data_IF_275943634332
#
_entry.id   IF_275943634332
#
_cell.length_a   1.000
_cell.length_b   1.000
_cell.length_c   1.000
_cell.angle_alpha   90.00
_cell.angle_beta   90.00
_cell.angle_gamma   90.00
#
_symmetry.space_group_name_H-M   'P 1'
#
loop_
_entity.id
_entity.type
_entity.pdbx_description
1 polymer ?
#
# COMPACT_ATOMS: atom_id res chain seq x y z
N UNK A 1 14.59 -8.31 7.26
CA UNK A 1 13.94 -9.81 6.78
C UNK A 1 13.88 -9.29 5.29
N UNK A 2 14.73 -9.95 4.26
CA UNK A 2 14.85 -9.93 2.79
C UNK A 2 13.87 -9.30 2.18
N UNK A 3 13.53 -8.41 1.75
CA UNK A 3 12.58 -8.07 0.60
C UNK A 3 13.16 -8.76 -1.16
N UNK A 4 13.05 -9.90 -1.02
CA UNK A 4 13.40 -10.45 -2.02
C UNK A 4 12.57 -9.90 -2.93
N UNK A 5 12.82 -9.49 -4.32
CA UNK A 5 11.92 -8.95 -5.98
C UNK A 5 11.67 -9.89 -6.00
N UNK A 6 10.59 -11.17 -5.35
CA UNK A 6 9.59 -11.88 -6.17
C UNK A 6 8.33 -11.25 -7.01
N UNK A 7 9.00 -11.93 -8.22
CA UNK A 7 8.24 -12.42 -9.61
C UNK A 7 7.51 -10.94 -10.23
N UNK A 8 8.09 -10.30 -10.99
CA UNK A 8 7.51 -9.03 -12.05
C UNK A 8 6.17 -9.29 -11.99
N UNK A 9 5.23 -10.34 -11.92
CA UNK A 9 3.58 -10.93 -11.86
C UNK A 9 2.82 -10.06 -11.09
N UNK A 10 2.84 -10.20 -9.52
CA UNK A 10 2.01 -8.87 -8.73
C UNK A 10 2.29 -7.68 -8.73
N UNK A 11 3.22 -7.10 -9.50
CA UNK A 11 3.72 -5.62 -9.24
C UNK A 11 3.04 -4.86 -9.41
N UNK A 12 1.71 -5.17 -10.42
CA UNK A 12 0.53 -4.37 -11.03
C UNK A 12 0.10 -3.80 -10.10
N UNK A 13 -0.68 -4.84 -9.35
CA UNK A 13 -2.13 -4.41 -7.99
C UNK A 13 -1.26 -3.46 -6.75
N UNK A 14 0.19 -3.54 -6.84
CA UNK A 14 0.51 -3.27 -5.57
C UNK A 14 1.50 -1.80 -5.75
N UNK A 15 1.97 -1.41 -7.32
CA UNK A 15 2.64 -0.63 -7.34
C UNK A 15 3.44 -0.01 -6.74
N UNK A 16 2.09 0.94 -6.50
CA UNK A 16 2.15 2.34 -5.35
C UNK A 16 2.85 2.41 -4.08
N UNK A 17 2.43 0.75 -3.66
CA UNK A 17 3.05 0.55 -2.49
C UNK A 17 4.64 -0.50 -2.02
N UNK A 18 4.53 -1.26 -3.45
CA UNK A 18 5.73 -2.10 -3.19
C UNK A 18 7.30 -0.92 -3.94
N UNK A 19 7.56 0.02 -2.70
CA UNK A 19 8.65 1.06 -3.09
C UNK A 19 10.18 0.56 -2.63
N UNK A 20 10.51 -0.15 -3.46
CA UNK A 20 11.50 -0.42 -4.01
C UNK A 20 12.83 0.25 -3.00
N UNK A 21 13.13 1.46 -3.19
CA UNK A 21 13.98 2.70 -2.60
C UNK A 21 13.06 3.85 -1.87
N UNK A 22 12.68 3.17 -0.67
CA UNK A 22 11.86 4.56 -0.04
C UNK A 22 12.57 5.94 -0.05
N UNK A 23 12.23 7.16 -0.26
CA UNK A 23 12.96 8.44 0.40
C UNK A 23 11.98 9.05 1.36
N UNK A 24 11.00 8.19 1.50
CA UNK A 24 10.65 7.95 3.35
C UNK A 24 11.59 7.74 4.42
N UNK A 25 11.72 6.49 4.09
CA UNK A 25 12.63 5.44 4.86
C UNK A 25 14.14 6.50 5.15
N UNK A 26 14.74 6.88 3.77
CA UNK A 26 15.90 7.45 3.78
C UNK A 26 16.02 8.89 4.65
N UNK A 27 14.66 9.80 4.60
CA UNK A 27 14.77 11.30 5.86
C UNK A 27 14.75 10.33 6.62
N UNK A 28 13.97 9.36 7.61
CA UNK A 28 13.73 8.80 8.78
C UNK A 28 15.39 8.31 9.30
N UNK A 29 15.83 7.96 8.47
CA UNK A 29 17.48 7.55 8.98
C UNK A 29 18.15 8.49 9.04
N UNK A 30 18.35 9.49 8.34
CA UNK A 30 18.67 10.69 8.35
C UNK A 30 18.11 11.72 9.67
N UNK A 31 17.00 11.86 10.10
CA UNK A 31 16.82 12.11 11.42
C UNK A 31 17.21 11.13 12.86
N UNK A 32 17.14 9.98 12.34
CA UNK A 32 17.49 9.14 13.30
C UNK A 32 19.12 9.23 13.68
N UNK A 33 19.98 9.32 12.54
CA UNK A 33 21.14 9.19 12.60
C UNK A 33 21.77 10.70 13.67
N UNK A 34 20.87 11.59 13.62
CA UNK A 34 20.81 12.86 13.81
C UNK A 34 21.81 13.72 12.78
N UNK A 35 21.08 13.97 11.68
CA UNK A 35 21.40 14.44 10.23
C UNK A 35 22.95 14.64 10.10
N UNK A 36 23.20 13.20 9.85
CA UNK A 36 24.25 12.63 9.27
C UNK A 36 24.51 12.08 7.56
N UNK A 37 24.37 13.09 7.14
CA UNK A 37 24.50 12.60 6.00
C UNK A 37 25.62 11.64 5.30
N UNK A 38 26.87 11.75 5.63
CA UNK A 38 27.62 10.79 5.21
C UNK A 38 27.18 9.59 5.66
N UNK A 39 26.64 9.34 6.85
CA UNK A 39 26.59 7.81 7.17
C UNK A 39 25.18 7.67 6.56
N UNK A 40 23.75 8.05 6.39
CA UNK A 40 23.30 7.84 5.14
C UNK A 40 23.26 7.81 3.43
N UNK A 41 24.74 8.21 3.04
CA UNK A 41 24.85 8.22 2.00
C UNK A 41 25.57 6.96 1.98
N UNK A 42 26.17 6.62 2.78
CA UNK A 42 26.51 5.42 2.76
C UNK A 42 26.17 4.04 2.45
N UNK A 43 24.97 4.64 3.32
CA UNK A 43 23.57 3.43 3.23
C UNK A 43 23.38 3.05 1.75
N UNK A 44 23.10 4.10 1.38
CA UNK A 44 22.49 4.19 0.04
C UNK A 44 23.67 3.91 -1.01
N UNK A 45 24.69 4.10 -0.74
CA UNK A 45 25.64 3.18 -1.62
C UNK A 45 26.14 2.31 -1.63
N UNK A 46 26.00 1.32 -0.67
CA UNK A 46 25.88 0.18 -0.27
C UNK A 46 24.66 -0.43 -1.02
N UNK A 47 23.39 0.26 -0.81
CA UNK A 47 21.95 -0.39 -1.45
C UNK A 47 22.33 -0.68 -2.89
N UNK A 48 23.06 0.50 -3.62
CA UNK A 48 23.23 0.64 -4.73
C UNK A 48 24.15 -0.43 -5.52
N UNK A 49 25.16 -0.84 -4.62
CA UNK A 49 26.46 -1.60 -4.88
C UNK A 49 26.18 -3.13 -4.37
N UNK A 50 25.52 -3.58 -3.36
CA UNK A 50 25.45 -4.65 -2.88
C UNK A 50 23.84 -4.96 -2.61
N UNK A 51 22.52 -4.12 -2.75
CA UNK A 51 21.44 -4.80 -2.45
C UNK A 51 21.12 -4.74 -1.43
N UNK A 52 21.97 -4.20 -0.37
CA UNK A 52 21.14 -4.48 0.82
C UNK A 52 22.41 -3.42 1.66
N UNK A 53 21.70 -2.60 2.87
CA UNK A 53 22.48 -2.23 3.83
C UNK A 53 22.10 -2.58 5.50
N UNK A 54 23.09 -2.50 5.92
CA UNK A 54 22.57 -2.56 7.70
C UNK A 54 22.95 -0.95 8.69
N UNK A 55 21.77 -0.90 9.25
CA UNK A 55 21.82 0.76 9.96
C UNK A 55 22.76 0.16 11.59
N UNK A 56 22.97 1.24 11.72
CA UNK A 56 24.14 1.27 13.10
C UNK A 56 23.03 0.94 14.34
N UNK A 57 23.46 0.35 15.11
CA UNK A 57 22.90 -0.09 16.56
C UNK A 57 21.78 1.11 17.30
N UNK A 58 22.97 2.61 16.74
CA UNK A 58 21.76 3.60 17.30
C UNK A 58 20.60 3.76 16.30
N UNK A 59 20.66 3.85 15.21
CA UNK A 59 19.25 4.37 14.38
C UNK A 59 18.21 2.68 14.69
N UNK A 60 18.64 1.38 14.36
CA UNK A 60 18.34 0.35 15.19
C UNK A 60 17.58 0.87 16.59
N UNK A 61 17.89 1.21 17.23
CA UNK A 61 17.04 1.25 18.73
C UNK A 61 16.15 2.92 18.82
N UNK A 62 16.52 3.46 17.97
CA UNK A 62 15.74 4.91 17.59
C UNK A 62 14.56 4.35 16.87
N UNK A 63 14.63 3.45 15.89
CA UNK A 63 13.55 2.75 15.05
C UNK A 63 12.67 1.67 16.12
N UNK A 64 12.86 0.67 17.11
CA UNK A 64 12.46 -0.07 17.50
C UNK A 64 11.70 0.80 18.62
N UNK A 65 12.01 1.96 19.36
CA UNK A 65 11.92 2.29 19.93
C UNK A 65 10.20 3.25 19.66
N UNK A 66 10.38 3.80 18.47
CA UNK A 66 9.10 4.62 17.60
C UNK A 66 8.10 3.96 17.06
N UNK A 67 8.87 2.71 16.27
CA UNK A 67 7.98 2.17 15.21
C UNK A 67 7.80 0.68 15.56
N UNK A 68 6.58 -0.21 14.73
CA UNK A 68 6.84 -1.75 14.48
C UNK A 68 5.94 -2.01 13.52
N UNK A 69 6.66 -2.67 12.73
CA UNK A 69 6.81 -2.96 11.33
C UNK A 69 5.88 -4.86 10.94
N UNK A 70 5.38 -4.85 9.99
CA UNK A 70 4.35 -6.12 9.94
C UNK A 70 4.14 -6.21 8.34
N UNK A 71 3.76 -7.13 8.02
CA UNK A 71 3.48 -7.63 6.52
C UNK A 71 2.23 -8.34 6.34
N UNK A 72 1.51 -8.18 5.13
CA UNK A 72 0.14 -8.38 4.85
C UNK A 72 0.13 -9.12 3.41
N UNK A 73 -0.28 -10.47 3.33
CA UNK A 73 -0.51 -10.53 2.10
C UNK A 73 -1.66 -10.93 1.38
N UNK A 74 -1.88 -10.93 0.38
CA UNK A 74 -3.23 -10.57 -1.06
C UNK A 74 -4.58 -11.37 0.08
N UNK A 75 -4.45 -12.50 0.53
CA UNK A 75 -5.77 -12.93 0.77
C UNK A 75 -6.05 -12.16 2.24
N UNK A 76 -4.70 -11.98 3.44
CA UNK A 76 -5.36 -11.12 4.64
C UNK A 76 -5.71 -9.88 4.41
N UNK A 77 -4.74 -9.42 3.37
CA UNK A 77 -5.46 -7.97 3.05
C UNK A 77 -7.31 -8.05 2.26
N UNK A 78 -7.51 -8.94 1.59
CA UNK A 78 -8.88 -9.31 0.95
C UNK A 78 -10.20 -9.35 2.46
N UNK A 79 -9.57 -10.47 3.05
CA UNK A 79 -10.29 -10.78 4.49
C UNK A 79 -10.45 -9.76 5.11
N UNK A 80 -9.75 -8.83 5.62
CA UNK A 80 -9.68 -7.63 5.92
C UNK A 80 -10.69 -6.45 5.89
N UNK A 81 -10.85 -6.23 4.37
CA UNK A 81 -11.54 -5.52 3.71
C UNK A 81 -13.32 -5.90 3.79
N UNK A 82 -12.86 -7.15 3.32
CA UNK A 82 -14.54 -8.08 3.76
C UNK A 82 -14.97 -7.89 5.38
N UNK A 83 -14.01 -8.00 6.32
CA UNK A 83 -14.24 -7.91 7.62
C UNK A 83 -14.75 -6.74 8.14
N UNK A 84 -13.63 -5.74 7.56
CA UNK A 84 -14.76 -4.04 7.83
C UNK A 84 -16.07 -3.61 7.19
N UNK A 85 -15.90 -3.94 6.09
CA UNK A 85 -17.19 -4.13 5.20
C UNK A 85 -18.40 -4.26 6.18
N UNK A 86 -18.15 -5.72 6.70
CA UNK A 86 -19.40 -6.22 6.87
C UNK A 86 -19.52 -6.15 8.49
N UNK A 87 -18.60 -5.56 8.93
CA UNK A 87 -18.79 -5.93 11.02
C UNK A 87 -18.67 -4.13 10.87
N UNK A 88 -18.33 -2.97 10.36
CA UNK A 88 -18.30 -2.06 10.19
C UNK A 88 -19.03 -0.59 9.52
N UNK A 89 -19.37 -1.73 8.42
CA UNK A 89 -20.46 -0.94 7.32
C UNK A 89 -19.54 -0.08 6.72
N UNK A 90 -18.04 -0.13 6.82
CA UNK A 90 -17.10 0.79 6.56
C UNK A 90 -15.79 0.28 5.12
N UNK A 91 -16.02 1.10 4.14
CA UNK A 91 -15.29 0.52 2.90
C UNK A 91 -13.86 0.81 2.88
N UNK A 92 -13.09 0.04 2.54
CA UNK A 92 -11.77 0.32 3.16
C UNK A 92 -10.51 0.16 1.98
N UNK A 93 -9.74 0.92 1.68
CA UNK A 93 -9.53 0.59 0.31
C UNK A 93 -7.79 -1.05 0.81
N UNK A 94 -7.54 -0.79 -0.37
CA UNK A 94 -6.00 -2.27 -0.03
C UNK A 94 -4.78 -1.90 0.54
N UNK A 95 -4.55 -0.69 0.65
CA UNK A 95 -3.49 0.53 1.36
C UNK A 95 -3.86 0.33 3.25
N UNK A 96 -5.51 0.73 3.15
CA UNK A 96 -5.78 1.26 4.69
C UNK A 96 -5.95 -0.26 5.29
N UNK A 97 -6.21 -1.61 4.35
CA UNK A 97 -6.48 -2.98 4.88
C UNK A 97 -5.25 -3.27 5.22
N UNK A 98 -4.11 -2.96 4.40
CA UNK A 98 -2.57 -3.66 4.88
C UNK A 98 -2.09 -2.75 6.69
N UNK A 99 -2.07 -1.37 6.32
CA UNK A 99 -2.50 -1.38 7.73
C UNK A 99 -3.02 -1.53 9.22
N UNK A 100 -4.11 -1.80 8.42
CA UNK A 100 -5.30 -2.39 9.99
C UNK A 100 -5.16 -3.62 10.49
N UNK A 101 -4.65 -4.24 9.35
CA UNK A 101 -4.06 -5.85 9.57
C UNK A 101 -3.01 -5.73 10.09
N UNK A 102 -2.25 -5.42 9.91
CA UNK A 102 -0.51 -4.94 10.74
C UNK A 102 -0.92 -4.50 11.97
N UNK A 103 -1.75 -3.16 12.48
CA UNK A 103 -2.48 -3.05 13.50
C UNK A 103 -2.63 -4.10 14.46
N UNK A 104 -3.27 -4.95 14.05
CA UNK A 104 -4.16 -6.28 14.77
C UNK A 104 -2.96 -6.77 15.14
N UNK A 105 -1.82 -7.26 14.50
CA UNK A 105 -0.62 -8.33 14.77
C UNK A 105 -0.20 -7.57 15.91
N UNK A 106 0.26 -5.97 15.63
CA UNK A 106 0.87 -4.96 16.85
C UNK A 106 0.25 -5.31 17.93
N UNK A 107 -1.09 -5.17 18.01
CA UNK A 107 -1.96 -5.12 19.33
C UNK A 107 -1.97 -6.73 19.71
N UNK A 108 -2.24 -7.77 19.25
CA UNK A 108 -2.20 -9.13 19.47
C UNK A 108 -0.51 -9.40 19.82
N UNK A 109 0.75 -8.77 19.41
CA UNK A 109 1.77 -9.01 20.05
C UNK A 109 2.36 -7.93 21.23
N UNK A 110 1.32 -7.04 21.47
CA UNK A 110 2.07 -6.26 22.93
C UNK A 110 1.01 -5.94 23.73
N UNK A 111 -0.49 -6.00 23.31
CA UNK A 111 -1.88 -5.78 23.77
C UNK A 111 -1.99 -4.54 23.95
N UNK A 112 -1.37 -3.40 23.56
CA UNK A 112 -1.55 -2.61 23.49
C UNK A 112 -2.86 -2.14 23.25
N UNK A 113 -3.75 -1.59 23.84
CA UNK A 113 -5.19 -1.19 23.53
C UNK A 113 -5.07 0.57 23.06
N UNK A 114 -4.13 1.25 22.86
CA UNK A 114 -4.53 2.56 22.39
C UNK A 114 -5.01 3.22 21.28
N UNK A 115 -5.99 4.15 21.01
CA UNK A 115 -6.88 4.99 20.46
C UNK A 115 -5.36 4.59 18.59
N UNK A 116 -5.96 4.11 17.97
CA UNK A 116 -4.97 3.82 16.63
C UNK A 116 -5.88 5.18 15.57
N UNK A 117 -5.33 5.70 14.81
CA UNK A 117 -5.39 6.28 13.65
C UNK A 117 -4.76 5.61 12.32
N UNK A 118 -5.67 5.35 11.17
CA UNK A 118 -5.22 4.93 10.17
C UNK A 118 -4.82 6.32 9.21
N UNK A 119 -4.34 6.39 8.68
CA UNK A 119 -3.74 7.11 7.83
C UNK A 119 -4.35 7.06 5.85
N UNK A 120 -5.80 6.81 5.98
CA UNK A 120 -5.87 6.29 4.44
C UNK A 120 -5.53 7.34 3.19
N UNK A 121 -4.58 6.66 2.42
CA UNK A 121 -3.88 7.46 1.52
C UNK A 121 -4.26 7.13 0.32
N UNK A 122 -5.45 6.60 0.00
CA UNK A 122 -6.19 5.79 -1.62
C UNK A 122 -7.79 5.74 -1.07
N UNK A 123 -8.50 5.59 -1.97
CA UNK A 123 -9.50 5.37 -2.11
C UNK A 123 -9.96 3.79 -2.56
N UNK A 124 -11.14 3.12 -2.29
CA UNK A 124 -11.42 2.02 -2.39
C UNK A 124 -12.32 1.51 -3.64
N UNK A 125 -11.94 3.08 -4.81
CA UNK A 125 -12.56 3.09 -5.68
C UNK A 125 -11.22 3.42 -7.01
N UNK A 126 -10.29 3.17 -6.32
CA UNK A 126 -8.82 3.04 -7.21
C UNK A 126 -8.76 1.31 -7.46
N UNK A 127 -9.37 0.86 -6.64
CA UNK A 127 -8.88 -0.59 -6.67
C UNK A 127 -10.43 -1.34 -6.59
N UNK A 128 -11.12 -1.00 -7.06
CA UNK A 128 -12.64 -1.66 -7.50
C UNK A 128 -13.10 -3.21 -7.23
N UNK A 129 -11.87 -3.94 -8.61
CA UNK A 129 -11.54 -4.83 -8.94
C UNK A 129 -11.33 -5.77 -7.69
N UNK A 130 -10.31 -5.13 -7.03
CA UNK A 130 -10.24 -6.06 -5.61
C UNK A 130 -10.60 -5.99 -4.23
N UNK A 131 -11.59 -4.95 -4.61
CA UNK A 131 -12.67 -4.20 -3.01
C UNK A 131 -13.69 -5.36 -3.49
N UNK A 132 -14.21 -5.12 -4.80
CA UNK A 132 -15.58 -5.85 -5.67
C UNK A 132 -14.88 -7.53 -4.60
N UNK A 133 -13.87 -8.15 -5.38
CA UNK A 133 -13.95 -9.04 -4.52
C UNK A 133 -13.58 -9.54 -3.40
N UNK A 134 -13.16 -8.98 -2.62
CA UNK A 134 -12.98 -9.11 -0.89
C UNK A 134 -14.15 -8.69 -0.13
N UNK A 135 -15.39 -8.12 -0.88
CA UNK A 135 -16.64 -8.26 0.02
C UNK A 135 -17.29 -9.42 -0.63
N UNK A 136 -17.03 -10.45 -1.64
CA UNK A 136 -18.19 -11.00 -2.36
C UNK A 136 -18.30 -11.57 -3.27
N UNK A 137 -18.26 -10.09 -3.89
CA UNK A 137 -18.72 -9.60 -5.25
C UNK A 137 -17.84 -10.12 -6.72
N UNK A 138 -18.52 -10.50 -7.96
CA UNK A 138 -17.85 -11.06 -8.86
C UNK A 138 -17.53 -9.51 -9.35
N UNK A 139 -16.76 -9.14 -9.78
CA UNK A 139 -16.26 -7.64 -10.93
C UNK A 139 -17.16 -8.36 -12.17
N UNK A 140 -17.34 -7.47 -12.59
CA UNK A 140 -18.15 -7.34 -14.00
C UNK A 140 -17.99 -5.80 -14.89
N UNK A 141 -17.52 -6.02 -16.06
CA UNK A 141 -16.16 -5.35 -16.70
C UNK A 141 -15.78 -4.64 -16.49
N UNK A 142 -14.85 -3.55 -16.76
CA UNK A 142 -13.81 -2.57 -16.48
C UNK A 142 -14.11 -0.54 -16.01
N UNK A 143 -12.86 -0.58 -15.95
CA UNK A 143 -12.88 1.27 -15.52
C UNK A 143 -13.95 1.79 -14.54
N UNK A 144 -14.99 2.17 -15.64
CA UNK A 144 -15.89 2.79 -15.16
C UNK A 144 -17.31 2.38 -14.69
N UNK A 145 -17.46 0.88 -15.53
CA UNK A 145 -18.37 -0.18 -14.99
C UNK A 145 -17.86 -0.77 -13.78
N UNK A 146 -17.27 -0.73 -13.27
CA UNK A 146 -16.31 -1.17 -11.58
C UNK A 146 -17.03 0.16 -10.45
N UNK A 147 -16.59 0.83 -10.84
CA UNK A 147 -17.13 2.29 -10.34
C UNK A 147 -18.55 2.32 -10.43
N UNK A 148 -19.16 1.92 -11.04
CA UNK A 148 -20.80 2.12 -10.98
C UNK A 148 -21.26 0.91 -10.38
N UNK A 149 -20.87 -0.23 -10.18
CA UNK A 149 -20.91 -1.78 -9.68
C UNK A 149 -20.97 -1.22 -8.04
N UNK A 150 -19.92 -1.23 -7.72
CA UNK A 150 -19.21 -1.02 -6.45
C UNK A 150 -20.05 0.24 -5.43
N UNK A 151 -20.40 0.99 -6.50
CA UNK A 151 -21.26 1.65 -5.98
C UNK A 151 -22.91 1.18 -5.68
N UNK A 152 -23.25 0.86 -6.86
CA UNK A 152 -24.57 0.11 -6.46
C UNK A 152 -24.79 -1.31 -4.89
N UNK A 153 -23.39 -2.06 -5.18
CA UNK A 153 -23.31 -2.54 -4.03
C UNK A 153 -23.48 -2.29 -2.66
N UNK A 154 -22.24 -1.08 -2.58
CA UNK A 154 -22.16 -0.51 -1.11
C UNK A 154 -22.45 0.53 -1.34
N UNK A 155 -23.51 1.31 -1.98
CA UNK A 155 -24.15 2.84 -1.20
C UNK A 155 -22.81 4.05 -1.22
N UNK A 156 -21.37 3.88 -1.14
CA UNK A 156 -20.51 4.67 -1.13
C UNK A 156 -20.53 5.52 -2.30
N UNK A 157 -20.22 6.47 -1.97
CA UNK A 157 -20.37 7.66 -3.00
C UNK A 157 -18.66 7.76 -3.87
N UNK A 158 -19.05 7.39 -5.50
CA UNK A 158 -18.06 7.77 -6.23
C UNK A 158 -17.07 8.87 -6.27
N UNK A 159 -16.20 8.70 -5.94
CA UNK A 159 -15.11 10.10 -5.68
C UNK A 159 -15.36 10.91 -6.87
N UNK A 160 -15.76 12.26 -6.99
CA UNK A 160 -16.13 13.56 -7.57
C UNK A 160 -15.24 13.34 -9.16
N UNK A 161 -13.94 13.21 -8.98
CA UNK A 161 -13.02 13.35 -9.54
C UNK A 161 -13.25 12.00 -10.71
N UNK A 162 -13.34 10.73 -10.33
CA UNK A 162 -13.19 9.59 -11.04
C UNK A 162 -14.55 9.74 -11.70
N UNK A 163 -15.69 10.05 -10.96
CA UNK A 163 -16.91 10.26 -12.07
C UNK A 163 -17.13 11.26 -13.02
N UNK A 164 -16.04 11.74 -12.85
CA UNK A 164 -15.79 13.11 -14.05
C UNK A 164 -15.08 12.70 -15.27
N UNK A 165 -14.67 10.90 -15.07
CA UNK A 165 -14.01 10.57 -15.95
C UNK A 165 -14.71 10.00 -17.35
N UNK A 166 -16.24 9.57 -16.78
CA UNK A 166 -17.36 9.39 -17.38
C UNK A 166 -17.52 10.42 -18.79
N UNK A 167 -17.67 9.49 -20.44
CA UNK A 167 -17.57 10.27 -21.14
C UNK A 167 -16.12 11.37 -21.32
N UNK A 168 -15.12 10.92 -20.93
CA UNK A 168 -13.79 11.88 -21.33
C UNK A 168 -13.78 10.60 -22.47
N UNK A 169 -12.62 11.55 -23.82
CA UNK A 169 -12.15 10.70 -24.94
C UNK A 169 -10.74 10.17 -24.78
N UNK A 170 -10.34 9.33 -24.14
CA UNK A 170 -9.21 8.49 -24.34
C UNK A 170 -7.86 9.68 -25.62
N UNK A 171 -7.10 10.47 -24.76
CA UNK A 171 -6.47 11.07 -25.60
C UNK A 171 -4.82 10.20 -26.07
N UNK A 172 -4.86 9.31 -25.11
CA UNK A 172 -3.28 8.09 -25.35
C UNK A 172 -4.05 7.03 -25.84
N UNK A 173 -3.71 6.38 -27.16
CA UNK A 173 -4.41 5.06 -27.59
C UNK A 173 -2.51 4.24 -27.83
N UNK A 174 -1.86 4.51 -27.39
CA UNK A 174 -0.69 4.25 -27.90
C UNK A 174 0.10 2.80 -26.58
N UNK A 175 -0.09 1.96 -27.11
CA UNK A 175 0.06 0.79 -26.19
C UNK A 175 1.58 0.06 -26.81
N UNK A 176 2.79 -0.04 -25.61
CA UNK A 176 3.92 -1.04 -26.27
C UNK A 176 4.22 -2.31 -25.43
N UNK A 177 4.63 -3.41 -25.42
CA UNK A 177 5.32 -4.07 -24.88
C UNK A 177 6.19 -3.80 -23.75
N UNK A 178 6.42 -4.42 -22.53
CA UNK A 178 7.45 -3.70 -21.46
C UNK A 178 8.52 -3.63 -22.08
N UNK A 179 9.36 -4.30 -22.71
CA UNK A 179 10.89 -4.67 -23.21
C UNK A 179 10.77 -3.00 -24.71
N UNK A 180 9.89 -2.53 -24.76
CA UNK A 180 9.88 -1.31 -26.00
C UNK A 180 9.49 -0.36 -25.32
N UNK A 181 9.36 0.22 -23.98
CA UNK A 181 9.38 1.01 -23.22
C UNK A 181 10.60 1.97 -23.06
N UNK A 182 11.24 1.95 -24.09
CA UNK A 182 12.84 2.52 -24.03
C UNK A 182 12.43 3.96 -24.74
#
# INVERSE_FOLDING_TARGET
DDVESRGLGDVYKRQSMDILISSNLERLLFDLSGENDAEVRGYMEALAAQGRYQVSDKIRAGLDAAFWAGSCGEEDTAATIGRYYREYGYLIDTHTAVAANVMEQYRAATGDTAPTVFVSTASPYKFCDSVLKAIGEAPAGDGVELLDQLHAVTGTAVPRRLAALRGKQRRFDLSCEKQAMD
#
